data_IF_195889334816
#
_entry.id   IF_195889334816
#
_cell.length_a   1.000
_cell.length_b   1.000
_cell.length_c   1.000
_cell.angle_alpha   90.00
_cell.angle_beta   90.00
_cell.angle_gamma   90.00
#
_symmetry.space_group_name_H-M   'P 1'
#
loop_
_entity.id
_entity.type
_entity.pdbx_description
1 polymer ?
#
# COMPACT_ATOMS: atom_id res chain seq x y z
N UNK A 1 -3.60 16.36 24.82
CA UNK A 1 -2.94 17.18 23.58
C UNK A 1 -3.38 17.72 22.74
N UNK A 2 -2.84 19.03 22.85
CA UNK A 2 -3.36 19.89 21.78
C UNK A 2 -2.76 19.89 20.05
N UNK A 3 -3.56 18.89 19.48
CA UNK A 3 -3.41 18.55 18.25
C UNK A 3 -3.44 19.74 17.31
N UNK A 4 -2.18 20.57 16.80
CA UNK A 4 -2.47 21.46 15.86
C UNK A 4 -3.79 21.77 14.87
N UNK A 5 -4.80 22.20 15.24
CA UNK A 5 -5.48 22.20 13.86
C UNK A 5 -4.79 23.41 12.40
N UNK A 6 -4.35 22.44 12.23
CA UNK A 6 -3.51 23.53 10.41
C UNK A 6 -4.91 23.64 10.20
N UNK A 7 -5.09 25.12 9.45
CA UNK A 7 -6.49 25.75 9.20
C UNK A 7 -6.32 24.99 7.86
N UNK A 8 -7.16 23.99 7.42
CA UNK A 8 -7.11 23.17 6.02
C UNK A 8 -8.26 24.06 5.02
N UNK A 9 -8.72 25.12 5.09
CA UNK A 9 -9.64 25.36 4.38
C UNK A 9 -9.44 25.72 3.00
N UNK A 10 -8.06 25.67 2.82
CA UNK A 10 -7.17 25.85 1.19
C UNK A 10 -6.39 24.84 0.38
N UNK A 11 -6.41 23.57 1.56
CA UNK A 11 -5.83 22.44 0.41
C UNK A 11 -6.70 21.22 -0.13
N UNK A 12 -6.26 21.22 -1.09
CA UNK A 12 -6.70 20.07 -2.02
C UNK A 12 -6.34 19.00 -1.23
N UNK A 13 -6.91 18.44 -0.45
CA UNK A 13 -6.71 17.05 0.34
C UNK A 13 -7.17 15.91 -1.18
N UNK A 14 -6.39 15.34 -0.80
CA UNK A 14 -6.31 14.11 -1.52
C UNK A 14 -6.06 12.58 -0.72
N UNK A 15 -7.25 11.83 -1.19
CA UNK A 15 -7.37 10.51 -0.31
C UNK A 15 -5.43 9.55 -0.41
N UNK A 16 -5.30 9.31 0.62
CA UNK A 16 -4.13 8.34 0.87
C UNK A 16 -3.83 6.88 -0.06
N UNK A 17 -5.60 6.69 0.03
CA UNK A 17 -5.79 5.70 -0.79
C UNK A 17 -5.80 5.42 -2.56
N UNK A 18 -7.02 6.24 -2.60
CA UNK A 18 -7.26 6.71 -4.41
C UNK A 18 -7.08 7.72 -4.62
N UNK A 19 -6.42 8.91 -4.46
CA UNK A 19 -5.73 10.22 -4.51
C UNK A 19 -7.28 10.70 -5.43
N UNK A 20 -8.37 10.58 -5.36
CA UNK A 20 -9.33 11.37 -5.17
C UNK A 20 -9.53 12.84 -4.14
N UNK A 21 -10.24 13.56 -4.39
CA UNK A 21 -10.76 14.89 -3.54
C UNK A 21 -11.16 14.54 -2.67
N UNK A 22 -10.75 15.37 -1.43
CA UNK A 22 -11.47 14.87 0.04
C UNK A 22 -11.86 16.07 -0.03
N UNK A 23 -13.69 16.05 -0.18
CA UNK A 23 -14.32 17.29 0.01
C UNK A 23 -14.94 17.96 1.44
N UNK A 24 -14.91 16.54 2.44
CA UNK A 24 -14.53 17.31 3.63
C UNK A 24 -13.76 16.68 4.83
N UNK A 25 -12.97 17.31 5.22
CA UNK A 25 -11.57 16.80 5.99
C UNK A 25 -12.28 16.76 7.70
N UNK A 26 -13.31 16.64 7.90
CA UNK A 26 -14.03 16.45 9.18
C UNK A 26 -14.20 14.58 9.36
N UNK A 27 -14.74 14.37 8.11
CA UNK A 27 -15.38 12.96 8.07
C UNK A 27 -14.02 12.03 7.45
N UNK A 28 -12.34 12.15 7.34
CA UNK A 28 -11.85 11.58 7.28
C UNK A 28 -11.16 10.93 7.96
N UNK A 29 -10.98 9.69 7.90
CA UNK A 29 -10.37 8.77 8.92
C UNK A 29 -8.59 9.05 8.64
N UNK A 30 -8.19 9.18 9.77
CA UNK A 30 -6.33 9.98 9.73
C UNK A 30 -6.07 8.40 10.72
N UNK A 31 -5.08 7.97 9.95
CA UNK A 31 -4.07 6.76 10.58
C UNK A 31 -3.43 7.36 11.66
N UNK A 32 -3.38 6.79 12.99
CA UNK A 32 -2.43 6.82 14.36
C UNK A 32 -0.79 7.48 13.84
N UNK A 33 -0.27 7.12 12.84
CA UNK A 33 1.20 6.84 12.75
C UNK A 33 1.67 8.01 11.17
N UNK A 34 0.69 8.19 10.60
CA UNK A 34 0.70 8.91 9.30
C UNK A 34 -0.70 9.85 9.10
N UNK A 35 -0.34 11.20 8.86
CA UNK A 35 -1.05 11.95 8.83
C UNK A 35 -1.95 12.11 7.12
N UNK A 36 -2.19 11.28 6.82
CA UNK A 36 -2.98 11.29 5.75
C UNK A 36 -4.56 10.83 5.97
N UNK A 37 -4.97 11.59 4.69
CA UNK A 37 -6.18 11.98 5.13
C UNK A 37 -7.10 10.22 3.90
N UNK A 38 -8.11 9.83 4.62
CA UNK A 38 -8.54 8.78 3.70
C UNK A 38 -10.52 9.12 3.54
N UNK A 39 -11.01 9.26 2.27
CA UNK A 39 -12.30 9.83 1.93
C UNK A 39 -13.36 8.64 2.43
N UNK A 40 -14.30 9.05 2.18
CA UNK A 40 -15.45 8.23 3.43
C UNK A 40 -15.51 7.05 2.34
N UNK A 41 -15.34 6.75 1.13
CA UNK A 41 -15.70 5.77 -0.11
C UNK A 41 -14.56 4.20 0.28
N UNK A 42 -13.26 4.94 0.74
CA UNK A 42 -11.95 4.11 1.32
C UNK A 42 -12.08 3.82 2.14
N UNK A 43 -12.47 4.61 3.81
CA UNK A 43 -13.10 4.49 4.82
C UNK A 43 -14.10 3.43 5.21
N UNK A 44 -15.43 3.18 4.05
CA UNK A 44 -16.28 1.91 3.89
C UNK A 44 -15.91 0.37 3.41
N UNK A 45 -14.96 0.56 2.49
CA UNK A 45 -14.72 -0.44 1.76
C UNK A 45 -13.14 -1.56 2.69
N UNK A 46 -12.73 -0.41 3.58
CA UNK A 46 -11.16 -1.28 3.77
C UNK A 46 -11.46 -1.44 5.33
N UNK A 47 -11.03 -2.33 6.12
CA UNK A 47 -11.13 -2.10 7.36
C UNK A 47 -9.95 -1.62 7.89
N UNK A 48 -9.97 -1.50 9.15
CA UNK A 48 -8.89 -0.21 10.01
C UNK A 48 -7.53 -1.20 10.07
N UNK A 49 -7.27 -2.71 9.63
CA UNK A 49 -5.85 -2.91 9.73
C UNK A 49 -5.37 -2.82 8.04
N UNK A 50 -6.92 -2.97 7.09
CA UNK A 50 -6.20 -2.62 5.81
C UNK A 50 -6.16 -1.30 5.38
N UNK A 51 -6.40 -0.32 5.72
CA UNK A 51 -6.52 1.05 5.70
C UNK A 51 -4.77 1.45 5.90
N UNK A 52 -4.12 0.50 7.41
CA UNK A 52 -3.07 0.96 8.11
C UNK A 52 -2.39 0.40 6.86
N UNK A 53 -2.15 -0.87 6.16
CA UNK A 53 -1.29 -1.44 5.87
C UNK A 53 -1.38 -0.95 4.57
N UNK A 54 -2.63 -0.23 3.63
CA UNK A 54 -1.85 0.38 2.35
C UNK A 54 -1.81 1.67 2.92
N UNK A 55 -1.94 2.26 3.68
CA UNK A 55 -1.53 3.87 3.89
C UNK A 55 0.32 3.24 4.21
N UNK A 56 0.62 2.63 5.28
CA UNK A 56 2.03 2.18 5.43
C UNK A 56 2.89 1.49 3.76
N UNK A 57 2.05 0.84 2.84
CA UNK A 57 2.57 0.58 1.84
C UNK A 57 2.97 1.89 0.77
N UNK A 58 1.91 2.46 0.91
CA UNK A 58 1.85 4.07 -0.02
C UNK A 58 2.82 4.81 0.51
N UNK A 59 3.07 5.13 1.70
CA UNK A 59 4.09 5.93 2.56
C UNK A 59 5.22 5.44 2.57
N UNK A 60 5.74 3.91 2.19
CA UNK A 60 7.51 3.50 1.92
C UNK A 60 7.38 3.41 0.70
N UNK A 61 6.75 3.64 -0.12
CA UNK A 61 6.77 3.58 -1.56
C UNK A 61 6.53 4.57 -2.35
N UNK A 62 6.01 5.73 -1.91
CA UNK A 62 5.67 7.13 -2.15
C UNK A 62 4.63 6.92 -3.31
N UNK A 63 3.50 6.24 -2.84
CA UNK A 63 2.53 6.39 -3.84
C UNK A 63 2.12 5.97 -4.96
N UNK A 64 3.07 5.31 -5.73
CA UNK A 64 3.33 4.99 -7.01
C UNK A 64 2.40 3.30 -7.47
N UNK A 65 1.34 2.95 -7.27
CA UNK A 65 0.45 2.01 -7.82
C UNK A 65 0.52 2.43 -8.82
N UNK A 66 0.57 1.10 -9.60
CA UNK A 66 0.31 1.47 -11.21
C UNK A 66 1.69 1.62 -11.95
N UNK A 67 2.75 2.32 -11.73
CA UNK A 67 3.44 3.07 -12.13
C UNK A 67 4.34 2.42 -13.58
N UNK A 68 4.10 1.10 -12.92
CA UNK A 68 4.88 0.17 -14.46
C UNK A 68 3.39 -0.55 -15.54
N UNK A 69 2.67 -0.18 -15.76
CA UNK A 69 0.90 -0.48 -16.29
C UNK A 69 1.12 -1.88 -17.34
N UNK A 70 2.60 -0.98 -18.31
CA UNK A 70 2.47 -1.46 -19.56
C UNK A 70 3.73 -2.77 -19.49
N UNK A 71 3.99 -2.95 -18.82
CA UNK A 71 5.18 -4.33 -18.17
C UNK A 71 4.62 -5.85 -18.05
N UNK A 72 5.31 -6.52 -18.44
CA UNK A 72 4.55 -8.05 -18.58
C UNK A 72 4.70 -8.64 -16.99
N UNK A 73 4.35 -8.41 -16.32
CA UNK A 73 4.56 -8.96 -14.48
C UNK A 73 4.34 -10.25 -13.77
N UNK A 74 5.28 -10.77 -13.77
CA UNK A 74 5.52 -12.01 -13.33
C UNK A 74 5.87 -12.19 -11.78
N UNK A 75 4.98 -12.87 -10.84
CA UNK A 75 5.17 -12.66 -9.44
C UNK A 75 6.24 -13.84 -9.39
N UNK A 76 6.42 -14.79 -10.08
CA UNK A 76 7.55 -16.50 -10.22
C UNK A 76 8.42 -16.05 -10.73
N UNK A 77 9.07 -14.97 -11.44
CA UNK A 77 10.09 -14.29 -11.88
C UNK A 77 10.36 -13.22 -10.59
N UNK A 78 10.14 -12.72 -10.29
CA UNK A 78 10.25 -11.72 -8.90
C UNK A 78 10.55 -12.78 -7.91
N UNK A 79 10.00 -13.57 -7.36
CA UNK A 79 10.50 -15.07 -6.35
C UNK A 79 11.64 -15.37 -7.17
N UNK A 80 11.95 -15.86 -8.24
CA UNK A 80 13.16 -16.60 -8.63
C UNK A 80 14.14 -15.53 -8.66
N UNK A 81 13.86 -13.98 -8.72
CA UNK A 81 14.89 -12.98 -8.89
C UNK A 81 15.25 -12.82 -7.41
N UNK A 82 14.58 -12.57 -6.57
CA UNK A 82 14.48 -12.68 -5.07
C UNK A 82 15.66 -13.98 -4.37
N UNK A 83 15.09 -15.42 -5.38
CA UNK A 83 16.04 -16.63 -4.28
C UNK A 83 17.40 -16.17 -4.83
N UNK A 84 17.80 -15.90 -6.25
CA UNK A 84 18.66 -15.77 -6.41
C UNK A 84 20.06 -14.52 -6.13
N UNK A 85 19.21 -14.04 -5.12
CA UNK A 85 19.81 -12.54 -4.41
C UNK A 85 20.55 -13.30 -2.74
N UNK A 86 20.33 -14.22 -2.98
CA UNK A 86 21.32 -15.13 -1.89
C UNK A 86 20.45 -14.81 -0.28
N UNK A 87 19.40 -14.84 -0.27
CA UNK A 87 18.90 -14.20 0.92
C UNK A 87 19.03 -15.90 1.78
N UNK A 88 19.71 -15.81 2.57
CA UNK A 88 19.80 -16.97 3.95
C UNK A 88 18.45 -16.44 4.58
N UNK A 89 17.41 -17.23 4.43
CA UNK A 89 16.10 -17.21 5.36
C UNK A 89 16.27 -17.11 6.15
N UNK A 90 17.09 -17.14 7.52
CA UNK A 90 17.70 -17.48 8.58
C UNK A 90 16.58 -17.02 9.80
N UNK A 91 15.62 -16.13 9.18
CA UNK A 91 14.79 -15.90 10.17
C UNK A 91 13.66 -14.81 9.87
N UNK A 92 12.28 -15.00 10.39
CA UNK A 92 11.06 -14.15 10.67
C UNK A 92 11.03 -12.64 9.52
N UNK A 93 11.69 -12.07 10.06
CA UNK A 93 11.77 -10.79 9.63
C UNK A 93 12.54 -10.85 8.16
N UNK A 94 13.55 -11.34 7.75
CA UNK A 94 13.67 -11.75 6.21
C UNK A 94 13.01 -11.99 5.47
N UNK A 95 11.89 -12.91 5.51
CA UNK A 95 11.00 -13.89 5.03
C UNK A 95 9.99 -12.68 4.96
N UNK A 96 9.74 -11.57 6.06
CA UNK A 96 8.76 -10.53 6.19
C UNK A 96 9.22 -9.45 4.78
N UNK A 97 10.91 -9.21 4.61
CA UNK A 97 11.14 -8.14 3.91
C UNK A 97 10.84 -8.69 2.61
N UNK A 98 11.20 -10.02 2.32
CA UNK A 98 10.94 -10.54 0.97
C UNK A 98 9.58 -10.32 0.37
N UNK A 99 8.53 -10.68 1.66
CA UNK A 99 7.02 -10.68 0.94
C UNK A 99 6.29 -9.31 1.02
N UNK A 100 7.07 -8.03 1.12
CA UNK A 100 6.86 -6.80 1.50
C UNK A 100 7.25 -6.58 0.03
N UNK A 101 8.40 -6.62 -0.14
CA UNK A 101 9.02 -6.45 -1.69
C UNK A 101 8.55 -7.30 -2.78
N UNK A 102 8.35 -8.42 -2.53
CA UNK A 102 7.20 -9.18 -4.01
C UNK A 102 5.98 -8.22 -3.93
N UNK A 103 5.10 -8.01 -2.83
CA UNK A 103 3.95 -7.51 -3.02
C UNK A 103 3.71 -5.93 -3.49
N UNK A 104 4.78 -5.22 -3.31
CA UNK A 104 5.16 -3.85 -3.81
C UNK A 104 5.56 -3.74 -5.01
N UNK A 105 6.36 -4.89 -6.01
CA UNK A 105 6.84 -5.18 -7.15
C UNK A 105 5.33 -5.21 -7.83
N UNK A 106 4.33 -6.59 -7.36
CA UNK A 106 3.07 -6.62 -8.08
C UNK A 106 2.15 -5.14 -8.05
N UNK A 107 1.90 -4.72 -6.77
CA UNK A 107 1.22 -2.88 -6.53
C UNK A 107 1.88 -1.95 -8.10
N UNK A 108 3.23 -2.20 -8.28
CA UNK A 108 4.14 -1.18 -9.46
C UNK A 108 2.97 -1.43 -10.80
N UNK A 109 3.16 -2.82 -10.92
CA UNK A 109 2.89 -3.13 -12.17
C UNK A 109 0.94 -3.24 -11.92
N UNK A 110 0.45 -2.72 -10.97
CA UNK A 110 -0.81 -2.66 -10.85
C UNK A 110 -2.11 -4.19 -10.39
N UNK A 111 -1.14 -4.94 -9.93
CA UNK A 111 -1.68 -6.32 -8.84
C UNK A 111 -2.46 -6.03 -7.34
N UNK A 112 -3.45 -5.87 -7.57
CA UNK A 112 -4.23 -5.77 -6.09
C UNK A 112 -3.92 -6.95 -5.36
N UNK A 113 -3.86 -6.72 -4.33
CA UNK A 113 -3.60 -7.28 -2.79
C UNK A 113 -4.53 -8.87 -3.09
N UNK A 114 -5.50 -8.48 -3.53
CA UNK A 114 -6.50 -9.63 -3.80
C UNK A 114 -6.20 -10.77 -4.68
N UNK A 115 -5.74 -9.75 -5.60
CA UNK A 115 -5.10 -10.75 -7.51
C UNK A 115 -3.77 -11.67 -6.97
N UNK A 116 -2.84 -10.79 -5.81
CA UNK A 116 -1.68 -11.09 -5.89
C UNK A 116 -1.62 -12.57 -4.44
N UNK A 117 -2.69 -12.22 -3.85
CA UNK A 117 -3.46 -13.63 -3.08
C UNK A 117 -3.17 -14.81 -3.86
N UNK A 118 -4.43 -14.53 -4.47
CA UNK A 118 -5.00 -15.64 -5.65
C UNK A 118 -3.41 -16.23 -6.44
N UNK A 119 -2.88 -15.48 -6.96
CA UNK A 119 -1.72 -15.76 -7.59
C UNK A 119 -1.25 -16.72 -6.68
N UNK A 120 -0.63 -16.10 -4.92
CA UNK A 120 0.26 -16.97 -4.83
C UNK A 120 -0.21 -18.28 -4.32
N UNK A 121 -1.69 -18.21 -4.13
CA UNK A 121 -2.29 -19.71 -3.76
C UNK A 121 -2.06 -20.70 -4.57
N UNK A 122 -2.32 -20.47 -5.78
CA UNK A 122 -1.63 -21.21 -7.26
C UNK A 122 -0.17 -21.78 -6.98
N UNK A 123 0.61 -21.63 -6.45
CA UNK A 123 1.59 -22.01 -6.54
C UNK A 123 1.86 -22.61 -5.54
N UNK A 124 0.65 -23.69 -4.62
CA UNK A 124 1.27 -23.87 -3.00
C UNK A 124 -0.16 -25.11 -3.41
#
# INVERSE_FOLDING_TARGET
MKVLYIELDNLNLKCGICHSEVLDPSKVYQSEFLFIPICEHCDTIFTSNDKALVLNLLSIFGGYFRMFPSETYSIIEDIRKISKENLSIDNEKELEKINIKLLHNALLHGITPQEYILKLKVLI
#
